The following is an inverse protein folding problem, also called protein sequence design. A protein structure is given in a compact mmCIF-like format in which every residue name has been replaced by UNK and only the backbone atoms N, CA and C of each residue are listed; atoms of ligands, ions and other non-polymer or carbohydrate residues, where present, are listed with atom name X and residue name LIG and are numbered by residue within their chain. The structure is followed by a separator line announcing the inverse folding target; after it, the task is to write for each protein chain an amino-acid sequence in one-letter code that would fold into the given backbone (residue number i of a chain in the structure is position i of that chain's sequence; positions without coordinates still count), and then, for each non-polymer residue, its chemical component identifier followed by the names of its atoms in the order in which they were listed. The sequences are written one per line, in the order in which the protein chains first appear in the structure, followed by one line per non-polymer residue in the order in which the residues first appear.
data_IF_637130080185
#
_entry.id   IF_637130080185
#
_cell.length_a   1.000
_cell.length_b   1.000
_cell.length_c   1.000
_cell.angle_alpha   90.00
_cell.angle_beta   90.00
_cell.angle_gamma   90.00
#
_symmetry.space_group_name_H-M   'P 1'
#
loop_
_entity.id
_entity.type
_entity.pdbx_description
1 polymer ?
#
# COMPACT_ATOMS: atom_id res chain seq x y z
N UNK A 1 -16.73 -10.82 3.80
CA UNK A 1 -17.11 -9.62 2.73
C UNK A 1 -15.64 -10.04 2.87
N UNK A 2 -14.55 -10.75 2.00
CA UNK A 2 -13.43 -10.63 1.96
C UNK A 2 -12.71 -9.53 0.59
N UNK A 3 -11.92 -8.98 0.77
CA UNK A 3 -11.68 -7.76 -0.32
C UNK A 3 -11.38 -8.64 -1.59
N UNK A 4 -12.08 -8.10 -2.83
CA UNK A 4 -12.10 -8.73 -4.09
C UNK A 4 -10.33 -9.48 -4.88
N UNK A 5 -9.50 -8.27 -4.46
CA UNK A 5 -7.97 -8.47 -4.95
C UNK A 5 -7.92 -9.62 -3.98
N UNK A 6 -7.94 -9.86 -2.81
CA UNK A 6 -7.29 -10.94 -1.42
C UNK A 6 -7.90 -12.14 -2.45
N UNK A 7 -9.10 -12.51 -2.57
CA UNK A 7 -10.02 -13.62 -3.32
C UNK A 7 -9.31 -14.02 -4.83
N UNK A 8 -9.09 -12.92 -5.49
CA UNK A 8 -8.68 -13.18 -6.83
C UNK A 8 -6.52 -13.80 -6.27
N UNK A 9 -6.23 -13.12 -5.64
CA UNK A 9 -4.81 -13.54 -5.49
C UNK A 9 -4.69 -15.30 -4.97
N UNK A 10 -5.36 -15.73 -4.18
CA UNK A 10 -5.75 -17.32 -3.49
C UNK A 10 -6.53 -17.83 -4.85
N UNK A 11 -7.37 -17.40 -5.58
CA UNK A 11 -7.58 -18.48 -6.63
C UNK A 11 -7.76 -18.65 -8.06
N UNK A 12 -6.63 -17.31 -8.23
CA UNK A 12 -6.46 -17.40 -9.82
C UNK A 12 -4.43 -17.15 -9.76
N UNK A 13 -4.44 -16.03 -8.81
CA UNK A 13 -3.13 -16.28 -9.19
C UNK A 13 -1.95 -16.94 -8.11
N UNK A 14 -2.26 -17.28 -7.60
CA UNK A 14 -1.79 -18.22 -6.43
C UNK A 14 -0.79 -19.73 -7.32
N UNK A 15 -2.27 -20.58 -7.94
CA UNK A 15 -2.14 -21.16 -8.72
C UNK A 15 -1.56 -21.01 -9.91
N UNK A 16 -1.50 -19.92 -11.02
CA UNK A 16 -0.90 -19.15 -12.17
C UNK A 16 0.90 -19.23 -11.73
N UNK A 17 0.98 -18.81 -10.88
CA UNK A 17 2.54 -18.88 -10.60
C UNK A 17 3.33 -19.93 -10.00
N UNK A 18 2.43 -20.41 -9.07
CA UNK A 18 3.04 -22.29 -9.27
C UNK A 18 2.84 -23.02 -10.23
N UNK A 19 2.26 -22.74 -11.15
CA UNK A 19 2.92 -23.27 -12.43
C UNK A 19 3.64 -22.81 -13.12
N UNK A 20 3.98 -21.44 -13.38
CA UNK A 20 4.70 -21.34 -14.37
C UNK A 20 6.07 -20.72 -13.52
N UNK A 21 6.42 -20.96 -12.32
CA UNK A 21 7.59 -20.93 -12.03
C UNK A 21 7.99 -21.99 -11.01
N UNK A 22 6.99 -22.83 -10.88
CA UNK A 22 7.34 -24.66 -10.54
C UNK A 22 7.64 -24.81 -9.27
N UNK A 23 6.97 -23.54 -7.94
CA UNK A 23 7.16 -23.38 -6.55
C UNK A 23 6.22 -25.18 -6.39
N UNK A 24 7.45 -25.69 -5.06
CA UNK A 24 6.99 -26.97 -4.38
C UNK A 24 6.18 -26.46 -3.75
N UNK A 25 6.22 -25.26 -2.73
CA UNK A 25 5.62 -25.01 -1.52
C UNK A 25 4.81 -23.68 -1.93
N UNK A 26 3.50 -23.63 -1.51
CA UNK A 26 2.40 -22.68 -2.34
C UNK A 26 3.04 -21.15 -1.10
N UNK A 27 3.84 -21.35 0.27
CA UNK A 27 4.62 -20.65 0.82
C UNK A 27 5.38 -19.72 -0.20
N UNK A 28 6.31 -20.49 -1.09
CA UNK A 28 6.80 -19.65 -1.60
C UNK A 28 6.16 -18.73 -2.80
N UNK A 29 4.81 -18.57 -2.43
CA UNK A 29 4.43 -17.77 -3.64
C UNK A 29 4.30 -16.31 -3.32
N UNK A 30 4.87 -15.48 -4.01
CA UNK A 30 5.38 -13.79 -4.01
C UNK A 30 4.19 -12.75 -3.40
N UNK A 31 4.63 -12.87 -2.35
CA UNK A 31 2.79 -11.72 -1.36
C UNK A 31 3.08 -9.99 -1.61
N UNK A 32 2.07 -9.47 -1.41
CA UNK A 32 2.56 -8.21 -1.23
C UNK A 32 2.14 -7.91 0.27
N UNK A 33 2.99 -6.94 0.85
CA UNK A 33 3.50 -7.11 2.57
C UNK A 33 2.96 -6.20 2.76
N UNK A 34 3.41 -4.89 2.29
CA UNK A 34 2.63 -3.70 2.48
C UNK A 34 3.06 -2.43 1.12
N UNK A 35 2.04 -1.62 1.08
CA UNK A 35 1.72 -0.43 0.08
C UNK A 35 2.18 0.64 1.14
N UNK A 36 3.24 1.67 0.63
CA UNK A 36 3.43 2.72 1.27
C UNK A 36 3.37 4.18 0.46
N UNK A 37 2.68 4.98 0.53
CA UNK A 37 2.15 6.00 -0.44
C UNK A 37 2.86 7.32 0.66
N UNK A 38 3.63 7.88 -0.22
CA UNK A 38 4.79 9.09 -0.26
C UNK A 38 4.24 10.21 -0.97
N UNK A 39 3.88 11.51 -0.17
CA UNK A 39 3.59 12.96 -0.68
C UNK A 39 4.85 13.66 -0.29
N UNK A 40 5.73 14.60 -1.44
CA UNK A 40 6.25 14.78 -1.25
C UNK A 40 6.05 16.19 -1.43
N UNK A 41 6.01 17.17 0.13
CA UNK A 41 5.49 18.74 -0.01
C UNK A 41 6.77 19.48 0.37
N UNK A 42 7.27 19.65 -0.28
CA UNK A 42 8.66 20.70 -1.04
C UNK A 42 8.23 21.88 0.08
N UNK A 43 7.58 22.62 0.09
CA UNK A 43 7.86 23.71 0.80
C UNK A 43 6.89 23.83 2.17
N UNK A 44 6.31 22.63 2.82
CA UNK A 44 5.64 22.56 3.41
C UNK A 44 6.48 22.58 4.81
N UNK A 45 7.75 22.92 4.63
CA UNK A 45 8.64 23.42 6.23
C UNK A 45 8.43 24.88 6.36
N UNK A 46 7.79 25.77 5.57
CA UNK A 46 7.40 27.09 5.31
C UNK A 46 5.74 27.61 5.84
N UNK A 47 4.93 26.65 5.10
CA UNK A 47 3.60 26.52 5.51
C UNK A 47 3.26 25.60 5.87
N UNK A 48 2.62 25.37 7.13
CA UNK A 48 2.11 24.29 8.08
C UNK A 48 0.41 23.77 7.74
N UNK A 49 -0.29 25.13 6.85
CA UNK A 49 -1.70 24.78 6.09
C UNK A 49 -1.50 23.93 5.28
N UNK A 50 -0.44 23.90 4.41
CA UNK A 50 0.11 22.99 3.16
C UNK A 50 -0.06 21.79 3.84
N UNK A 51 0.63 21.38 4.86
CA UNK A 51 0.91 19.99 5.35
C UNK A 51 0.02 19.74 5.86
N UNK A 52 -1.33 20.10 6.60
CA UNK A 52 -2.73 19.87 7.26
C UNK A 52 -3.66 19.29 6.11
N UNK A 53 -3.59 20.40 4.87
CA UNK A 53 -4.47 19.75 3.68
C UNK A 53 -3.69 18.67 2.84
N UNK A 54 -2.87 18.39 3.03
CA UNK A 54 -2.34 17.04 2.51
C UNK A 54 -2.22 15.96 3.46
N UNK A 55 -2.51 16.03 4.79
CA UNK A 55 -2.39 14.90 5.54
C UNK A 55 -4.18 15.15 5.26
N UNK A 56 -5.08 15.84 5.27
CA UNK A 56 -6.80 15.53 5.12
C UNK A 56 -6.99 15.19 3.64
N UNK A 57 -6.32 15.09 2.37
CA UNK A 57 -6.84 14.85 1.33
C UNK A 57 -5.91 13.20 1.15
N UNK A 58 -5.15 13.00 2.21
CA UNK A 58 -4.40 11.19 1.54
C UNK A 58 -5.23 10.75 2.98
N UNK A 59 -5.67 11.15 3.55
CA UNK A 59 -6.31 10.68 4.88
C UNK A 59 -7.73 10.06 3.82
N UNK A 60 -8.56 10.94 2.99
CA UNK A 60 -9.62 11.35 2.49
C UNK A 60 -9.56 9.88 1.19
N UNK A 61 -8.35 9.88 0.69
CA UNK A 61 -8.05 8.91 -0.23
C UNK A 61 -7.24 7.68 -0.01
N UNK A 62 -6.83 7.11 1.31
CA UNK A 62 -6.52 6.59 1.72
C UNK A 62 -7.05 5.57 2.54
N UNK A 63 -8.57 6.51 3.51
CA UNK A 63 -9.37 5.91 4.58
C UNK A 63 -8.16 5.81 5.67
N UNK A 64 -7.17 6.58 5.88
CA UNK A 64 -6.06 5.65 7.07
C UNK A 64 -5.80 7.71 7.49
N UNK A 65 -5.78 7.69 8.59
CA UNK A 65 -4.92 9.47 8.81
C UNK A 65 -3.16 9.01 9.40
N UNK A 66 -2.62 9.32 8.64
CA UNK A 66 -1.21 8.87 8.54
C UNK A 66 -0.74 9.97 9.81
N UNK A 67 0.40 9.66 10.83
CA UNK A 67 0.79 10.34 11.72
C UNK A 67 1.97 11.25 10.83
N UNK A 68 2.57 12.29 10.98
CA UNK A 68 3.66 13.01 10.35
C UNK A 68 4.76 11.68 10.68
N UNK A 69 5.67 11.99 9.64
CA UNK A 69 6.67 11.33 9.22
C UNK A 69 7.70 12.80 9.40
N UNK A 70 7.85 13.38 10.53
CA UNK A 70 8.72 14.21 10.49
C UNK A 70 10.23 13.28 10.40
N UNK A 71 11.02 14.01 9.53
CA UNK A 71 12.38 13.66 8.51
C UNK A 71 12.97 14.05 9.90
N UNK A 72 14.07 12.14 10.10
CA UNK A 72 15.49 12.81 10.32
C UNK A 72 16.06 13.63 10.70
#
# INVERSE_FOLDING_TARGET
MAARLKERYQKEIVPALMQRFGYRNPMQVPRVEKIVVNMGVGDASQNPKLLESAVEELAAITGQRWGEVIGK
#
